data_IF_488880924047
#
_entry.id   IF_488880924047
#
_cell.length_a   1.000
_cell.length_b   1.000
_cell.length_c   1.000
_cell.angle_alpha   90.00
_cell.angle_beta   90.00
_cell.angle_gamma   90.00
#
_symmetry.space_group_name_H-M   'P 1'
#
loop_
_entity.id
_entity.type
_entity.pdbx_description
1 polymer ?
#
# COMPACT_ATOMS: atom_id res chain seq x y z
N UNK A 1 4.00 -21.56 3.87
CA UNK A 1 4.40 -20.40 3.30
C UNK A 1 5.52 -20.11 3.83
N UNK A 2 6.08 -20.36 4.52
CA UNK A 2 7.49 -20.74 5.19
C UNK A 2 8.58 -21.25 4.17
N UNK A 3 8.28 -22.18 3.51
CA UNK A 3 9.15 -23.03 2.38
C UNK A 3 9.16 -22.27 0.81
N UNK A 4 8.16 -21.62 0.83
CA UNK A 4 7.93 -20.62 -0.61
C UNK A 4 8.45 -19.33 -0.36
N UNK A 5 9.48 -19.04 0.62
CA UNK A 5 10.08 -18.02 1.26
C UNK A 5 11.82 -17.62 0.15
N UNK A 6 11.93 -18.96 0.27
CA UNK A 6 13.34 -19.32 -0.53
C UNK A 6 12.91 -19.09 -2.46
N UNK A 7 11.96 -19.03 -2.98
CA UNK A 7 12.02 -19.13 -4.14
C UNK A 7 11.82 -17.76 -4.61
N UNK A 8 13.48 -17.67 -5.72
CA UNK A 8 13.77 -15.89 -6.04
C UNK A 8 12.50 -15.56 -6.76
N UNK A 9 11.08 -15.80 -6.97
CA UNK A 9 10.20 -15.07 -7.58
C UNK A 9 9.06 -14.38 -6.65
N UNK A 10 9.20 -14.88 -5.20
CA UNK A 10 8.86 -14.47 -4.44
C UNK A 10 9.48 -13.04 -3.56
N UNK A 11 8.60 -12.14 -3.86
CA UNK A 11 9.42 -10.71 -3.64
C UNK A 11 8.93 -10.00 -1.61
N UNK A 12 7.93 -10.70 -1.65
CA UNK A 12 7.97 -9.84 -0.23
C UNK A 12 6.77 -11.09 0.67
N UNK A 13 6.31 -10.74 1.85
CA UNK A 13 4.74 -11.16 2.39
C UNK A 13 3.44 -10.29 1.93
N UNK A 14 3.03 -10.78 0.86
CA UNK A 14 1.25 -10.61 0.99
C UNK A 14 0.53 -10.80 2.17
N UNK A 15 -0.20 -9.53 2.29
CA UNK A 15 -1.59 -8.99 3.35
C UNK A 15 -1.61 -9.86 4.46
N UNK A 16 -0.75 -8.91 5.45
CA UNK A 16 -0.53 -9.74 6.67
C UNK A 16 -1.90 -8.86 7.76
N UNK A 17 -2.66 -10.04 7.52
CA UNK A 17 -4.23 -9.60 7.91
C UNK A 17 -4.19 -9.97 10.08
N UNK A 18 -3.88 -10.34 10.22
CA UNK A 18 -3.02 -10.82 11.73
C UNK A 18 -2.67 -10.05 12.73
N UNK A 19 -3.57 -8.72 12.81
CA UNK A 19 -3.38 -7.52 13.54
C UNK A 19 -3.50 -8.26 15.22
N UNK A 20 -4.46 -8.32 15.12
CA UNK A 20 -4.24 -9.14 17.22
C UNK A 20 -3.61 -9.65 17.18
N UNK A 21 -3.12 -10.55 16.67
CA UNK A 21 -2.28 -11.58 17.03
C UNK A 21 -0.84 -10.95 17.06
N UNK A 22 -0.65 -9.83 16.39
CA UNK A 22 0.82 -8.99 16.21
C UNK A 22 0.62 -8.37 18.10
N UNK A 23 -0.47 -7.53 18.02
CA UNK A 23 -0.57 -6.85 19.34
C UNK A 23 -0.49 -7.44 20.20
N UNK A 24 -0.73 -8.83 20.78
CA UNK A 24 -0.84 -9.76 21.19
C UNK A 24 0.13 -10.52 21.87
N UNK A 25 1.21 -10.31 20.98
CA UNK A 25 2.38 -11.02 20.48
C UNK A 25 2.72 -12.44 20.47
N UNK A 26 1.37 -12.60 19.88
CA UNK A 26 1.31 -14.19 19.04
C UNK A 26 2.35 -14.86 18.16
N UNK A 27 3.51 -15.89 19.23
CA UNK A 27 4.83 -16.65 18.94
C UNK A 27 4.63 -16.53 17.16
N UNK A 28 3.66 -17.32 16.81
CA UNK A 28 3.28 -17.73 15.20
C UNK A 28 2.72 -16.68 14.20
N UNK A 29 2.28 -15.48 14.92
CA UNK A 29 2.34 -14.31 13.81
C UNK A 29 3.55 -13.33 13.38
N UNK A 30 4.33 -13.24 15.04
CA UNK A 30 5.03 -12.84 15.08
C UNK A 30 6.57 -13.97 14.21
N UNK A 31 6.65 -14.90 14.13
CA UNK A 31 7.54 -15.97 13.61
C UNK A 31 7.20 -15.75 11.98
N UNK A 32 6.13 -15.31 11.71
CA UNK A 32 5.62 -15.28 9.94
C UNK A 32 6.15 -13.93 9.71
N UNK A 33 6.38 -13.14 10.36
CA UNK A 33 6.68 -11.56 9.96
C UNK A 33 8.39 -11.35 10.00
N UNK A 34 9.01 -12.20 11.23
CA UNK A 34 10.27 -12.12 11.44
C UNK A 34 11.16 -13.37 9.77
N UNK A 35 10.46 -14.10 9.50
CA UNK A 35 10.80 -14.58 8.31
C UNK A 35 10.97 -13.83 7.01
N UNK A 36 10.23 -13.00 7.04
CA UNK A 36 10.33 -11.64 5.96
C UNK A 36 10.95 -10.21 6.32
N UNK A 37 11.61 -10.22 6.72
CA UNK A 37 11.83 -8.93 8.18
C UNK A 37 13.13 -8.48 6.90
N UNK A 38 13.77 -9.05 5.54
CA UNK A 38 14.36 -8.12 4.47
C UNK A 38 13.77 -8.36 3.81
N UNK A 39 12.19 -8.50 3.53
CA UNK A 39 11.28 -8.22 2.17
C UNK A 39 10.22 -7.28 2.73
N UNK A 40 9.64 -6.64 1.70
CA UNK A 40 8.69 -6.29 1.87
C UNK A 40 7.42 -6.81 2.63
N UNK A 41 6.72 -6.42 3.93
CA UNK A 41 5.21 -7.06 4.35
C UNK A 41 4.40 -5.98 4.05
N UNK A 42 3.67 -6.51 3.48
CA UNK A 42 2.02 -6.16 3.44
C UNK A 42 1.36 -6.29 4.46
N UNK A 43 0.22 -4.59 4.72
CA UNK A 43 -0.51 -5.06 5.76
C UNK A 43 -1.48 -4.83 5.41
N UNK A 44 -3.03 -5.08 6.46
CA UNK A 44 -4.17 -4.78 6.17
C UNK A 44 -5.13 -4.58 7.90
N UNK A 45 -4.43 -3.15 8.37
CA UNK A 45 -4.97 -2.87 9.08
C UNK A 45 -5.76 -1.58 9.34
N UNK A 46 -7.34 -2.11 8.42
CA UNK A 46 -8.62 -0.87 8.98
C UNK A 46 -8.65 0.03 9.89
N UNK A 47 -8.67 0.40 10.65
CA UNK A 47 -8.99 1.39 11.89
C UNK A 47 -7.68 1.35 12.73
N UNK A 48 -6.32 0.63 12.48
CA UNK A 48 -5.15 0.45 13.14
C UNK A 48 -4.64 1.96 13.48
N UNK A 49 -4.70 2.30 14.60
CA UNK A 49 -4.42 3.42 15.51
C UNK A 49 -3.76 3.17 16.89
N UNK A 50 -2.53 4.27 17.16
CA UNK A 50 -2.44 4.51 18.48
C UNK A 50 -0.90 3.10 18.54
N UNK A 51 -0.85 2.87 19.55
CA UNK A 51 0.26 1.92 20.05
C UNK A 51 0.12 0.35 19.39
N UNK A 52 -1.11 0.06 19.34
CA UNK A 52 -1.51 -1.06 18.46
C UNK A 52 -0.77 -0.68 16.90
N UNK A 53 -0.90 1.15 16.19
CA UNK A 53 -0.18 0.81 14.69
C UNK A 53 1.32 0.81 15.48
N UNK A 54 1.94 1.02 16.31
CA UNK A 54 3.03 1.39 16.69
C UNK A 54 3.55 -0.52 16.96
N UNK A 55 2.68 -0.85 17.30
CA UNK A 55 3.44 -2.39 17.26
C UNK A 55 3.29 -3.44 16.16
N UNK A 56 2.52 -2.88 14.82
CA UNK A 56 2.07 -3.35 14.11
C UNK A 56 3.46 -2.94 13.31
N UNK A 57 3.84 -1.78 12.69
CA UNK A 57 5.08 -0.91 12.32
C UNK A 57 6.41 -2.05 13.02
N UNK A 58 6.53 -2.03 14.48
CA UNK A 58 7.72 -2.79 14.71
C UNK A 58 7.95 -3.95 15.01
N UNK A 59 6.31 -4.70 14.17
CA UNK A 59 6.68 -5.75 13.78
C UNK A 59 7.14 -6.31 12.07
N UNK A 60 7.95 -5.32 11.85
CA UNK A 60 8.41 -5.23 10.18
C UNK A 60 7.08 -5.08 9.31
N UNK A 61 5.92 -4.69 9.36
CA UNK A 61 4.73 -4.96 8.16
C UNK A 61 5.27 -3.00 8.39
N UNK A 62 4.97 -2.62 6.56
CA UNK A 62 5.73 -1.25 6.01
C UNK A 62 4.69 -0.81 5.48
N UNK A 63 3.50 -1.68 4.83
CA UNK A 63 2.56 -0.88 4.13
C UNK A 63 1.21 -1.28 4.30
N UNK A 64 -0.06 -0.46 4.02
CA UNK A 64 -1.42 -0.31 3.92
C UNK A 64 -1.99 -0.38 3.40
N UNK A 65 -3.21 -1.42 2.51
CA UNK A 65 -3.96 -0.59 1.74
C UNK A 65 -5.69 -0.87 2.25
N UNK A 66 -5.71 -1.05 3.03
CA UNK A 66 -7.44 -0.92 3.77
C UNK A 66 -7.56 0.02 4.56
N UNK A 67 -6.94 1.09 4.53
CA UNK A 67 -7.15 2.67 5.04
C UNK A 67 -8.43 3.35 4.54
N UNK A 68 -9.12 4.07 5.47
CA UNK A 68 -10.69 4.51 4.92
C UNK A 68 -10.53 5.70 5.27
N UNK A 69 -10.12 5.97 6.79
CA UNK A 69 -10.52 7.82 7.07
C UNK A 69 -9.48 8.39 7.40
N UNK A 70 -9.19 9.49 6.81
CA UNK A 70 -8.46 10.83 7.26
C UNK A 70 -7.65 10.72 7.72
N UNK A 71 -8.02 10.65 9.29
CA UNK A 71 -7.23 10.48 10.46
C UNK A 71 -6.55 9.40 10.66
N UNK A 72 -6.87 8.31 10.24
CA UNK A 72 -5.97 7.06 10.20
C UNK A 72 -4.64 6.90 9.11
N UNK A 73 -4.99 7.58 7.56
CA UNK A 73 -4.18 7.98 6.71
C UNK A 73 -2.82 8.84 7.07
N UNK A 74 -3.71 9.43 8.26
CA UNK A 74 -2.92 11.20 8.64
C UNK A 74 -1.43 10.15 9.88
N UNK A 75 -2.19 9.28 10.25
CA UNK A 75 -1.33 8.73 11.46
C UNK A 75 -0.57 7.20 11.48
N UNK A 76 -0.73 7.01 10.10
CA UNK A 76 -0.08 5.86 9.63
C UNK A 76 1.33 6.63 8.89
N UNK A 77 0.97 7.57 8.30
CA UNK A 77 1.97 8.12 7.37
C UNK A 77 2.95 8.95 8.02
N UNK A 78 2.37 9.25 9.48
CA UNK A 78 2.98 9.87 10.31
C UNK A 78 4.33 9.01 11.24
N UNK A 79 3.69 8.07 11.29
CA UNK A 79 4.54 6.82 11.84
C UNK A 79 5.56 5.68 11.19
N UNK A 80 5.45 6.20 9.92
CA UNK A 80 6.31 5.93 8.61
C UNK A 80 5.84 4.85 7.89
N UNK A 81 4.50 4.57 7.99
CA UNK A 81 3.79 3.38 7.11
C UNK A 81 3.49 3.96 5.87
N UNK A 82 3.80 2.94 5.03
CA UNK A 82 3.52 3.60 3.29
C UNK A 82 2.17 3.22 2.87
N UNK A 83 1.23 4.40 2.28
CA UNK A 83 -0.06 4.45 1.96
C UNK A 83 -0.58 3.87 0.45
N UNK A 84 -1.33 2.36 0.34
CA UNK A 84 -1.81 2.84 -0.58
C UNK A 84 -3.11 3.10 -0.92
N UNK A 85 -3.47 3.67 -1.75
CA UNK A 85 -4.74 4.18 -1.75
C UNK A 85 -5.32 3.55 -3.08
N UNK A 86 -6.62 2.71 -2.19
CA UNK A 86 -7.06 1.82 -3.10
C UNK A 86 -8.31 2.45 -3.94
N UNK A 87 -8.34 1.84 -5.36
CA UNK A 87 -9.84 2.25 -5.75
C UNK A 87 -9.76 1.08 -6.47
N UNK A 88 -10.57 -0.47 -5.70
CA UNK A 88 -11.27 -1.39 -6.50
C UNK A 88 -12.84 -1.22 -6.37
N UNK A 89 -13.37 -2.43 -7.13
CA UNK A 89 -15.13 -2.23 -7.13
C UNK A 89 -15.73 -1.87 -6.07
N UNK A 90 -15.21 -2.81 -5.04
CA UNK A 90 -16.19 -2.10 -3.53
C UNK A 90 -15.58 -0.86 -2.52
N UNK A 91 -14.78 -1.14 -2.92
CA UNK A 91 -13.91 0.20 -1.72
C UNK A 91 -13.33 1.70 -2.98
N UNK A 92 -13.76 2.74 -2.42
CA UNK A 92 -13.03 4.09 -3.25
C UNK A 92 -13.26 5.17 -2.57
N UNK A 93 -12.43 5.08 -1.46
CA UNK A 93 -11.75 6.06 -0.23
C UNK A 93 -11.31 7.01 -0.56
N UNK A 94 -10.35 6.70 -2.38
CA UNK A 94 -9.36 7.54 -2.56
C UNK A 94 -9.50 9.12 -2.93
N UNK A 95 -10.66 9.33 -3.08
CA UNK A 95 -11.19 11.19 -3.11
C UNK A 95 -11.05 11.60 -1.72
N UNK A 96 -11.44 11.01 -0.94
CA UNK A 96 -11.49 11.73 0.76
C UNK A 96 -9.87 11.72 1.24
N UNK A 97 -9.23 10.47 0.92
CA UNK A 97 -7.75 10.66 1.90
C UNK A 97 -7.18 11.11 0.76
N UNK A 98 -7.25 11.65 -0.45
CA UNK A 98 -6.43 12.39 -1.05
C UNK A 98 -6.79 13.68 -0.89
N UNK A 99 -7.91 14.20 -0.57
CA UNK A 99 -8.30 15.56 -0.62
C UNK A 99 -7.29 16.11 1.23
N UNK A 100 -7.95 15.07 1.90
CA UNK A 100 -7.14 15.22 3.29
C UNK A 100 -5.52 15.56 3.46
N UNK A 101 -4.82 14.56 2.29
CA UNK A 101 -3.34 14.53 2.05
C UNK A 101 -3.05 16.22 1.29
N UNK A 102 -3.64 16.11 0.81
CA UNK A 102 -3.30 17.99 -0.36
C UNK A 102 -3.41 19.01 1.09
N UNK A 103 -4.31 19.06 1.54
CA UNK A 103 -4.96 20.28 3.19
C UNK A 103 -3.55 19.54 4.05
N UNK A 104 -3.31 18.63 4.25
CA UNK A 104 -1.98 18.05 5.14
C UNK A 104 -0.76 18.42 4.54
N UNK A 105 0.20 18.89 5.81
CA UNK A 105 1.44 19.03 5.41
C UNK A 105 2.21 17.40 5.47
N UNK A 106 1.77 16.61 5.44
CA UNK A 106 2.42 15.25 5.64
C UNK A 106 2.89 14.97 3.81
N UNK A 107 4.23 14.67 4.20
CA UNK A 107 4.80 14.00 3.02
C UNK A 107 4.37 13.04 1.48
N UNK A 108 3.68 12.97 0.71
CA UNK A 108 3.09 12.03 0.08
C UNK A 108 4.40 11.21 -0.57
N UNK A 109 5.52 11.20 -0.22
CA UNK A 109 6.46 10.40 -0.61
C UNK A 109 6.19 9.03 -0.48
N UNK A 110 5.47 8.49 0.52
CA UNK A 110 4.92 7.27 1.20
C UNK A 110 3.66 6.62 0.56
N UNK A 111 3.45 7.63 -0.63
CA UNK A 111 2.08 7.25 -0.75
C UNK A 111 1.95 6.88 -2.16
N UNK A 112 1.52 5.99 -2.59
CA UNK A 112 1.07 5.29 -3.74
C UNK A 112 -0.45 4.63 -4.05
N UNK A 113 -0.74 3.77 -5.13
CA UNK A 113 -2.44 3.77 -5.56
C UNK A 113 -1.97 1.89 -5.59
N UNK A 114 -3.06 1.60 -5.18
CA UNK A 114 -3.17 -0.10 -5.85
C UNK A 114 -5.24 -0.06 -6.51
N UNK A 115 -5.25 -1.12 -6.87
CA UNK A 115 -6.44 -1.82 -7.17
C UNK A 115 -7.37 -2.63 -5.96
N UNK A 116 -6.45 -3.59 -5.58
CA UNK A 116 -7.43 -4.57 -4.88
C UNK A 116 -8.06 -5.44 -5.54
N UNK A 117 -9.28 -5.56 -4.95
CA UNK A 117 -10.60 -6.12 -5.36
C UNK A 117 -11.11 -5.57 -6.35
N UNK A 118 -10.10 -5.29 -7.64
CA UNK A 118 -11.05 -4.83 -8.84
C UNK A 118 -11.60 -5.92 -10.11
N UNK A 119 -12.78 -5.41 -10.20
CA UNK A 119 -13.90 -6.30 -11.26
C UNK A 119 -12.99 -6.38 -12.70
N UNK A 120 -13.11 -7.49 -13.21
CA UNK A 120 -12.54 -7.63 -14.69
C UNK A 120 -13.21 -6.48 -15.31
N UNK A 121 -14.82 -6.64 -15.39
CA UNK A 121 -15.79 -5.45 -16.03
C UNK A 121 -15.02 -4.22 -15.62
N UNK A 122 -14.32 -3.75 -14.44
CA UNK A 122 -14.13 -2.73 -13.90
C UNK A 122 -13.05 -2.44 -14.44
N UNK A 123 -11.93 -3.52 -14.47
CA UNK A 123 -10.73 -2.96 -14.90
C UNK A 123 -10.82 -2.60 -17.06
N UNK A 124 -11.61 -3.45 -17.63
CA UNK A 124 -12.05 -3.51 -18.93
C UNK A 124 -12.62 -1.67 -19.17
N UNK A 125 -13.59 -1.37 -17.68
CA UNK A 125 -14.38 -0.15 -18.63
C UNK A 125 -13.20 1.06 -17.85
N UNK A 126 -12.10 0.91 -17.03
CA UNK A 126 -11.70 2.18 -16.47
C UNK A 126 -10.14 2.03 -15.81
N UNK A 127 -10.09 1.13 -16.76
CA UNK A 127 -8.35 0.65 -16.59
C UNK A 127 -7.77 0.05 -15.18
N UNK A 128 -6.70 -0.66 -15.41
CA UNK A 128 -6.01 -0.33 -13.39
C UNK A 128 -5.92 1.16 -13.19
N UNK A 129 -4.45 0.86 -13.00
CA UNK A 129 -3.88 2.10 -12.55
C UNK A 129 -4.24 3.41 -13.56
N UNK A 130 -4.06 3.52 -14.21
CA UNK A 130 -4.23 4.66 -15.41
C UNK A 130 -5.81 5.62 -15.22
N UNK A 131 -6.55 5.16 -14.61
CA UNK A 131 -7.69 5.60 -14.53
C UNK A 131 -7.88 6.38 -13.06
N UNK A 132 -6.62 5.78 -12.27
CA UNK A 132 -6.47 6.39 -11.11
C UNK A 132 -5.64 8.14 -11.20
N UNK A 133 -4.75 7.92 -12.06
CA UNK A 133 -3.96 8.70 -12.66
C UNK A 133 -4.43 10.13 -13.42
N UNK A 134 -5.23 9.44 -14.04
CA UNK A 134 -5.76 10.44 -15.01
C UNK A 134 -7.40 11.47 -14.65
N UNK A 135 -7.13 11.63 -13.41
CA UNK A 135 -8.44 12.45 -12.44
C UNK A 135 -8.16 13.93 -12.32
N UNK A 136 -8.63 14.88 -13.26
CA UNK A 136 -7.86 16.21 -12.66
C UNK A 136 -7.79 16.53 -11.22
N UNK A 137 -7.87 15.92 -10.18
CA UNK A 137 -7.89 15.83 -8.68
C UNK A 137 -6.29 15.38 -8.81
N UNK A 138 -5.69 14.16 -9.07
CA UNK A 138 -4.25 14.04 -9.16
C UNK A 138 -3.42 14.88 -10.03
N UNK A 139 -3.89 15.52 -10.68
CA UNK A 139 -3.29 16.56 -11.30
C UNK A 139 -3.15 17.64 -10.78
N UNK A 140 -4.23 18.15 -9.95
CA UNK A 140 -4.65 19.31 -8.89
C UNK A 140 -3.14 18.57 -7.67
N UNK A 141 -2.95 17.86 -7.37
CA UNK A 141 -2.22 16.77 -6.44
C UNK A 141 -0.65 16.90 -6.65
N UNK A 142 -0.29 16.73 -8.27
CA UNK A 142 0.81 16.93 -8.92
C UNK A 142 1.27 18.35 -8.78
N UNK A 143 0.37 19.21 -9.23
CA UNK A 143 0.73 20.56 -9.37
C UNK A 143 0.83 21.28 -8.19
N UNK A 144 -0.14 21.29 -6.98
CA UNK A 144 0.11 21.79 -6.15
C UNK A 144 0.91 22.16 -5.32
N UNK A 145 2.00 20.68 -5.41
CA UNK A 145 3.39 20.35 -4.64
C UNK A 145 4.49 20.17 -4.90
N UNK A 146 4.69 20.52 -6.38
CA UNK A 146 5.44 20.38 -7.59
C UNK A 146 6.11 19.25 -7.44
N UNK A 147 5.32 17.91 -7.22
CA UNK A 147 5.87 16.49 -6.63
C UNK A 147 6.61 16.18 -8.12
N UNK A 148 7.72 16.27 -8.60
CA UNK A 148 8.38 15.26 -9.06
C UNK A 148 8.25 13.99 -8.39
N UNK A 149 7.60 13.41 -8.43
CA UNK A 149 7.76 11.43 -7.71
C UNK A 149 9.38 11.29 -7.77
N UNK A 150 10.20 11.87 -6.58
CA UNK A 150 11.27 10.97 -6.91
C UNK A 150 11.47 9.67 -7.23
N UNK A 151 12.17 9.58 -8.14
CA UNK A 151 12.84 7.88 -8.23
C UNK A 151 12.68 6.91 -7.51
N UNK A 152 13.00 7.25 -6.29
CA UNK A 152 13.24 6.39 -4.66
C UNK A 152 10.89 6.28 -4.35
N UNK A 153 10.30 6.71 -4.89
CA UNK A 153 8.93 6.90 -4.35
C UNK A 153 8.71 5.80 -5.42
N UNK A 154 9.08 5.62 -6.78
CA UNK A 154 9.08 5.12 -7.52
C UNK A 154 9.72 3.18 -7.35
N UNK A 155 10.52 4.01 -6.60
CA UNK A 155 11.20 2.50 -5.79
C UNK A 155 11.11 1.73 -4.46
N UNK A 156 9.75 3.30 -3.75
CA UNK A 156 9.49 2.30 -2.46
C UNK A 156 8.10 1.83 -2.64
N UNK A 157 7.15 2.53 -3.73
CA UNK A 157 6.02 1.72 -4.07
C UNK A 157 6.46 0.70 -5.20
N UNK A 158 7.32 0.93 -5.87
CA UNK A 158 8.44 -0.28 -7.31
C UNK A 158 9.35 -0.57 -6.76
N UNK A 159 9.45 -0.88 -5.91
CA UNK A 159 10.97 -1.58 -5.03
C UNK A 159 10.36 -3.02 -5.54
N UNK A 160 9.23 -3.77 -5.55
CA UNK A 160 8.85 -5.02 -6.45
C UNK A 160 9.78 -4.26 -7.82
N UNK A 161 10.47 -5.02 -8.16
CA UNK A 161 11.35 -5.30 -9.30
C UNK A 161 10.41 -5.42 -10.76
N UNK A 162 9.23 -4.78 -10.81
CA UNK A 162 8.76 -5.14 -11.75
C UNK A 162 9.74 -5.11 -12.98
N UNK A 163 10.05 -6.41 -13.78
CA UNK A 163 10.82 -6.41 -14.77
C UNK A 163 9.80 -6.39 -15.74
N UNK A 164 9.62 -5.33 -16.81
CA UNK A 164 8.94 -5.53 -17.68
C UNK A 164 8.60 -6.84 -18.38
N UNK A 165 8.19 -7.80 -18.21
CA UNK A 165 7.79 -8.84 -18.85
C UNK A 165 6.70 -8.59 -19.62
N UNK A 166 7.34 -8.71 -21.07
CA UNK A 166 6.13 -7.90 -21.87
C UNK A 166 5.12 -9.61 -22.08
N UNK A 167 4.30 -9.38 -21.83
CA UNK A 167 3.13 -10.62 -21.73
C UNK A 167 2.27 -10.25 -23.20
N UNK A 168 3.40 -11.34 -24.29
CA UNK A 168 2.64 -11.33 -25.72
C UNK A 168 1.25 -12.40 -25.35
N UNK A 169 0.57 -11.91 -25.54
CA UNK A 169 -0.69 -12.14 -25.79
C UNK A 169 -1.06 -13.33 -27.27
N UNK A 170 -0.25 -14.68 -27.38
CA UNK A 170 -1.04 -15.14 -28.32
C UNK A 170 -2.05 -15.18 -29.19
N UNK A 171 -2.24 -14.31 -30.38
CA UNK A 171 -3.04 -14.11 -31.45
C UNK A 171 -3.77 -15.64 -31.83
#
# INVERSE_FOLDING_TARGET
MLPLREDPSVLGLGEFMNVSGVCAGEEKALAKLRAFQDRVIDGHAPGLLGKDLQAYLLAGVSTDHECSEPEEALEQLRSGMNLMIRRGSGAKNGETLISTLLDSRVSAERVCFCTDDKHVEDIRREGISAAISARPFILGWTQRRHMQWPASTRRGCTALPFRRHRFRIPG
#
